data_IF_863195746260
#
_entry.id   IF_863195746260
#
_cell.length_a   1.000
_cell.length_b   1.000
_cell.length_c   1.000
_cell.angle_alpha   90.00
_cell.angle_beta   90.00
_cell.angle_gamma   90.00
#
_symmetry.space_group_name_H-M   'P 1'
#
loop_
_entity.id
_entity.type
_entity.pdbx_description
1 polymer ?
#
# COMPACT_ATOMS: atom_id res chain seq x y z
N UNK A 1 4.06 -15.93 -41.93
CA UNK A 1 4.93 -15.23 -41.17
C UNK A 1 4.09 -15.68 -39.49
N UNK A 2 4.66 -16.63 -38.71
CA UNK A 2 3.99 -17.11 -37.83
C UNK A 2 4.68 -16.75 -36.81
N UNK A 3 4.62 -15.30 -36.01
CA UNK A 3 4.63 -14.63 -35.28
C UNK A 3 3.42 -14.18 -35.03
N UNK A 4 2.26 -15.03 -34.16
CA UNK A 4 2.42 -14.03 -32.55
C UNK A 4 1.26 -14.96 -31.45
N UNK A 5 0.70 -15.95 -32.12
CA UNK A 5 -0.13 -16.65 -30.93
C UNK A 5 0.36 -16.86 -29.68
N UNK A 6 1.60 -17.97 -29.69
CA UNK A 6 2.63 -17.88 -28.94
C UNK A 6 3.31 -16.68 -28.21
N UNK A 7 3.14 -15.38 -28.47
CA UNK A 7 3.49 -14.52 -27.82
C UNK A 7 2.63 -13.75 -27.26
N UNK A 8 1.43 -13.21 -27.75
CA UNK A 8 0.27 -13.25 -27.15
C UNK A 8 -0.43 -13.74 -26.12
N UNK A 9 -0.21 -15.07 -26.13
CA UNK A 9 -0.42 -16.06 -24.95
C UNK A 9 0.63 -16.57 -23.94
N UNK A 10 1.99 -16.33 -24.23
CA UNK A 10 2.70 -15.83 -23.09
C UNK A 10 2.90 -14.46 -22.31
N UNK A 11 2.45 -13.23 -23.42
CA UNK A 11 2.55 -11.98 -22.95
C UNK A 11 0.91 -11.68 -21.80
N UNK A 12 -0.04 -12.63 -22.20
CA UNK A 12 -1.49 -12.70 -21.30
C UNK A 12 -1.37 -13.44 -19.97
N UNK A 13 0.18 -14.60 -20.20
CA UNK A 13 0.25 -15.68 -18.66
C UNK A 13 1.05 -14.09 -17.70
N UNK A 14 2.00 -13.41 -18.63
CA UNK A 14 2.60 -12.61 -17.74
C UNK A 14 2.19 -11.31 -17.05
N UNK A 15 1.10 -10.99 -17.98
CA UNK A 15 0.40 -9.98 -17.22
C UNK A 15 -0.85 -10.57 -15.94
N UNK A 16 -1.33 -11.80 -16.16
CA UNK A 16 -2.13 -12.73 -15.23
C UNK A 16 -1.14 -12.66 -13.77
N UNK A 17 0.03 -13.13 -14.21
CA UNK A 17 1.20 -13.62 -12.82
C UNK A 17 1.67 -11.55 -12.17
N UNK A 18 1.32 -10.92 -13.11
CA UNK A 18 2.18 -9.87 -12.61
C UNK A 18 0.70 -8.78 -12.07
N UNK A 19 -0.43 -9.14 -12.61
CA UNK A 19 -1.68 -8.92 -11.93
C UNK A 19 -2.18 -9.17 -10.37
N UNK A 20 -1.66 -11.00 -10.64
CA UNK A 20 -2.07 -11.47 -8.77
C UNK A 20 -1.11 -10.80 -7.95
N UNK A 21 0.59 -10.91 -8.61
CA UNK A 21 1.26 -10.69 -7.60
C UNK A 21 1.03 -8.98 -7.17
N UNK A 22 0.79 -8.13 -7.81
CA UNK A 22 0.57 -6.62 -7.18
C UNK A 22 -0.83 -6.50 -7.05
N UNK A 23 -1.50 -7.99 -6.77
CA UNK A 23 -3.05 -7.83 -5.69
C UNK A 23 -2.78 -8.62 -4.38
N UNK A 24 -1.70 -9.51 -4.21
CA UNK A 24 -1.48 -9.68 -3.16
C UNK A 24 -0.38 -9.12 -1.81
N UNK A 25 0.71 -8.07 -2.95
CA UNK A 25 0.84 -6.62 -2.66
C UNK A 25 0.27 -5.76 -1.69
N UNK A 26 -0.74 -5.27 -2.48
CA UNK A 26 -1.49 -4.28 -2.28
C UNK A 26 -2.16 -4.43 -1.14
N UNK A 27 -2.69 -5.87 -1.37
CA UNK A 27 -3.51 -6.84 -0.05
C UNK A 27 -2.49 -6.36 1.48
N UNK A 28 -1.35 -7.19 1.55
CA UNK A 28 -0.58 -6.49 2.65
C UNK A 28 0.10 -5.08 3.14
N UNK A 29 0.12 -4.65 1.93
CA UNK A 29 0.15 -3.26 2.22
C UNK A 29 -0.93 -2.49 3.21
N UNK A 30 -2.35 -2.85 2.63
CA UNK A 30 -3.40 -2.50 3.58
C UNK A 30 -3.40 -3.37 4.51
N UNK A 31 -2.64 -4.08 4.82
CA UNK A 31 -2.68 -5.31 5.94
C UNK A 31 -1.84 -4.25 7.07
N UNK A 32 -0.64 -3.98 6.65
CA UNK A 32 0.52 -3.68 7.49
C UNK A 32 0.15 -1.56 7.94
N UNK A 33 -0.59 -1.30 7.12
CA UNK A 33 -0.99 0.26 7.45
C UNK A 33 -1.92 0.12 8.42
N UNK A 34 -3.04 -1.10 8.32
CA UNK A 34 -3.72 -0.80 9.42
C UNK A 34 -2.86 -0.73 10.92
N UNK A 35 -2.31 -2.47 10.98
CA UNK A 35 -1.32 -2.66 12.11
C UNK A 35 -0.20 -1.16 12.97
N UNK A 36 0.21 -0.73 11.67
CA UNK A 36 0.70 0.64 11.72
C UNK A 36 -0.38 2.06 12.21
N UNK A 37 -0.87 2.36 12.16
CA UNK A 37 -2.20 2.83 12.64
C UNK A 37 -2.16 2.77 14.19
N UNK A 38 -3.01 1.00 14.08
CA UNK A 38 -3.40 0.76 15.95
C UNK A 38 -2.68 0.73 16.63
N UNK A 39 -1.00 0.52 16.40
CA UNK A 39 0.43 0.54 17.09
C UNK A 39 0.46 1.90 17.44
N UNK A 40 0.25 2.70 16.37
CA UNK A 40 0.72 4.16 16.53
C UNK A 40 -0.46 4.74 17.89
N UNK A 41 -1.78 4.48 17.55
CA UNK A 41 -2.76 4.94 18.41
C UNK A 41 -2.31 3.86 19.77
N UNK A 42 -2.19 3.02 19.84
CA UNK A 42 -1.86 2.65 20.92
C UNK A 42 -0.91 3.08 21.82
N UNK A 43 0.52 3.27 21.08
CA UNK A 43 1.08 4.53 21.69
C UNK A 43 0.82 5.74 22.24
N UNK A 44 -0.25 6.31 21.73
CA UNK A 44 -0.92 7.70 21.97
C UNK A 44 -1.19 6.93 23.40
N UNK A 45 -2.82 6.22 23.29
CA UNK A 45 -3.10 6.27 24.48
C UNK A 45 -2.25 5.81 25.46
N UNK A 46 -1.42 4.76 25.42
CA UNK A 46 -0.21 4.05 26.67
C UNK A 46 -0.10 5.37 27.09
N UNK A 47 0.80 6.48 25.98
CA UNK A 47 1.71 7.52 26.53
C UNK A 47 0.59 8.70 27.54
N UNK A 48 -0.39 8.70 27.23
CA UNK A 48 -1.81 9.46 27.69
C UNK A 48 -1.62 9.26 29.51
N UNK A 49 -1.45 7.47 29.39
CA UNK A 49 -1.47 6.80 30.76
C UNK A 49 -0.31 6.71 31.71
N UNK A 50 0.84 6.85 30.59
CA UNK A 50 2.09 7.40 31.26
C UNK A 50 2.52 8.53 31.89
N UNK A 51 2.23 9.70 31.02
CA UNK A 51 1.77 10.71 31.28
C UNK A 51 1.63 11.52 32.41
N UNK A 52 0.75 10.36 33.78
CA UNK A 52 0.04 10.63 34.79
C UNK A 52 1.10 10.20 36.11
N UNK A 53 2.25 9.77 35.12
CA UNK A 53 3.35 8.89 36.44
C UNK A 53 4.25 9.64 36.20
N UNK A 54 4.69 9.61 34.62
CA UNK A 54 5.89 10.62 34.48
C UNK A 54 5.91 11.61 32.84
N UNK A 55 5.65 12.40 33.37
CA UNK A 55 5.45 12.91 32.05
C UNK A 55 6.32 13.17 30.93
N UNK A 56 7.76 13.06 31.19
CA UNK A 56 8.41 13.36 30.05
C UNK A 56 8.41 12.24 28.52
N UNK A 57 8.56 11.37 29.78
CA UNK A 57 8.28 9.42 28.83
C UNK A 57 6.98 9.76 28.34
N UNK A 58 5.67 10.09 28.80
CA UNK A 58 4.65 10.34 28.49
C UNK A 58 4.50 11.16 26.92
N UNK A 59 5.02 12.32 27.49
CA UNK A 59 4.70 13.11 26.37
C UNK A 59 5.94 12.42 24.90
N UNK A 60 6.48 11.95 25.02
CA UNK A 60 7.66 11.10 23.94
C UNK A 60 7.08 10.42 23.10
N UNK A 61 5.99 9.33 23.91
CA UNK A 61 5.34 8.24 23.64
C UNK A 61 4.00 8.86 22.64
N UNK A 62 3.34 9.85 23.46
CA UNK A 62 2.60 10.27 22.38
C UNK A 62 3.19 11.05 21.22
N UNK A 63 4.04 11.99 20.90
CA UNK A 63 4.90 12.26 19.97
C UNK A 63 5.02 10.65 18.91
N UNK A 64 5.55 10.07 19.41
CA UNK A 64 6.26 9.03 18.41
C UNK A 64 5.03 8.50 18.15
N UNK A 65 3.81 8.14 18.99
CA UNK A 65 2.63 7.43 17.76
C UNK A 65 2.11 8.79 16.91
N UNK A 66 1.86 9.51 16.84
CA UNK A 66 1.33 10.85 16.40
C UNK A 66 2.26 10.40 15.29
N UNK A 67 3.62 10.64 15.15
CA UNK A 67 4.17 10.53 14.06
C UNK A 67 4.29 9.44 13.22
N UNK A 68 3.93 8.23 14.00
CA UNK A 68 3.98 6.82 13.34
C UNK A 68 2.48 6.55 12.77
N UNK A 69 1.14 7.53 13.15
CA UNK A 69 -0.31 7.49 12.77
C UNK A 69 0.54 8.42 11.52
N UNK A 70 0.99 9.82 11.39
CA UNK A 70 0.75 10.51 10.32
C UNK A 70 1.50 10.11 9.11
N UNK A 71 2.94 9.07 9.27
CA UNK A 71 3.43 8.81 8.23
C UNK A 71 3.06 7.16 7.76
N UNK A 72 2.10 6.55 9.10
CA UNK A 72 1.28 5.52 8.37
C UNK A 72 -0.01 6.12 7.21
N UNK A 73 -0.32 7.14 7.48
CA UNK A 73 -1.38 7.32 6.58
C UNK A 73 -1.07 8.17 5.23
N UNK A 74 0.39 8.55 5.40
CA UNK A 74 0.97 9.08 4.41
C UNK A 74 1.18 7.70 3.12
N UNK A 75 2.06 6.64 3.92
CA UNK A 75 2.34 5.41 3.29
C UNK A 75 0.82 4.90 2.46
N UNK A 76 -0.25 5.12 3.07
CA UNK A 76 -1.49 4.48 2.60
C UNK A 76 -1.97 5.44 1.53
N UNK A 77 -1.95 6.93 1.62
CA UNK A 77 -2.13 7.79 0.30
C UNK A 77 -1.32 7.54 -0.82
N UNK A 78 -0.08 7.47 -0.62
CA UNK A 78 0.89 6.81 -1.76
C UNK A 78 0.88 5.64 -2.38
N UNK A 79 0.65 4.61 -1.48
CA UNK A 79 -0.44 3.45 -1.91
C UNK A 79 -1.09 4.04 -2.77
N UNK A 80 -1.99 4.83 -2.72
CA UNK A 80 -3.61 4.53 -3.39
C UNK A 80 -3.19 5.62 -4.86
N UNK A 81 -2.34 6.55 -5.00
CA UNK A 81 -1.25 7.27 -6.22
C UNK A 81 -0.78 6.05 -6.99
N UNK A 82 -0.29 4.71 -6.27
CA UNK A 82 0.17 4.44 -7.24
C UNK A 82 -0.46 3.03 -7.92
N UNK A 83 -1.60 3.11 -6.89
CA UNK A 83 -3.09 1.72 -7.59
C UNK A 83 -3.48 2.49 -9.01
N UNK A 84 -3.84 4.18 -8.26
CA UNK A 84 -4.16 4.59 -9.68
C UNK A 84 -3.76 4.85 -11.13
N UNK A 85 -2.15 5.10 -10.75
CA UNK A 85 -1.29 5.12 -12.46
C UNK A 85 -1.29 3.82 -12.42
N UNK A 86 -1.27 2.83 -12.05
CA UNK A 86 -2.20 1.38 -12.62
C UNK A 86 -2.83 1.04 -13.28
N UNK A 87 -3.62 1.40 -12.69
CA UNK A 87 -5.17 1.48 -13.36
C UNK A 87 -5.39 1.93 -14.49
N UNK A 88 -4.56 3.21 -14.87
CA UNK A 88 -4.67 4.42 -16.01
C UNK A 88 -3.69 3.53 -17.08
N UNK A 89 -2.01 2.46 -16.53
CA UNK A 89 -1.43 1.77 -17.54
C UNK A 89 -2.37 0.58 -17.93
N UNK A 90 -2.99 -0.06 -16.75
CA UNK A 90 -3.93 -1.38 -17.17
C UNK A 90 -4.82 -0.80 -18.52
N UNK A 91 -5.77 0.69 -18.20
CA UNK A 91 -6.42 0.60 -19.15
C UNK A 91 -5.62 1.06 -20.60
N UNK A 92 -5.06 1.93 -20.88
CA UNK A 92 -3.62 2.04 -21.82
C UNK A 92 -3.66 0.88 -22.37
N UNK A 93 -2.83 -0.34 -22.24
CA UNK A 93 -2.43 -1.70 -22.45
C UNK A 93 -3.80 -2.24 -22.39
N UNK A 94 -5.14 -2.20 -21.92
CA UNK A 94 -5.95 -3.08 -22.80
C UNK A 94 -6.59 -2.65 -24.16
N UNK A 95 -6.72 -1.11 -24.48
CA UNK A 95 -7.09 -0.37 -25.61
C UNK A 95 -5.38 -0.30 -26.57
N UNK A 96 -4.25 -0.95 -26.33
CA UNK A 96 -3.27 -1.59 -27.38
C UNK A 96 -3.69 -2.64 -27.84
N UNK A 97 -3.88 -3.69 -26.78
CA UNK A 97 -4.07 -4.63 -26.79
C UNK A 97 -5.68 -5.27 -27.84
N UNK A 98 -6.42 -4.33 -27.97
CA UNK A 98 -7.60 -4.24 -28.56
C UNK A 98 -7.88 -3.74 -30.18
N UNK A 99 -6.58 -3.12 -30.22
CA UNK A 99 -6.63 -2.19 -31.64
C UNK A 99 -6.30 -3.58 -32.92
N UNK A 100 -7.05 -3.65 -34.13
CA UNK A 100 -7.06 -4.72 -35.02
C UNK A 100 -5.83 -4.31 -35.62
#
# INVERSE_FOLDING_TARGET
MSIDESSLDSFKKLVTIYNRILTEEVRDHALYARILVATGLGLVVFGFVVAQYYFPLGLLLIIVGILRTINSVYDFQRGDSLKKKMRLVKREFAEILLQP
#
